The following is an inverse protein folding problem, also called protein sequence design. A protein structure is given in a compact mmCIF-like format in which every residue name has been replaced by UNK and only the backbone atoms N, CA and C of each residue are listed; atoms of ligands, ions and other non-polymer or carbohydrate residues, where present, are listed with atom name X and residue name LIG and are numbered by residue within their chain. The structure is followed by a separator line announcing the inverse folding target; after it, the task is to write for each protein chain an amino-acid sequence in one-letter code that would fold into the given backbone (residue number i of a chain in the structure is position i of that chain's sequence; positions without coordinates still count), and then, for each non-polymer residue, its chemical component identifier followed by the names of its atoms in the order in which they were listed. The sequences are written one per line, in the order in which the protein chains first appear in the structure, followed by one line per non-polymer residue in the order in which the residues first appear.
data_IF_869781982462
#
_entry.id   IF_869781982462
#
_cell.length_a   1.000
_cell.length_b   1.000
_cell.length_c   1.000
_cell.angle_alpha   90.00
_cell.angle_beta   90.00
_cell.angle_gamma   90.00
#
_symmetry.space_group_name_H-M   'P 1'
#
loop_
_entity.id
_entity.type
_entity.pdbx_description
1 polymer ?
#
# COMPACT_ATOMS: atom_id res chain seq x y z
N UNK A 1 14.25 26.29 -5.04
CA UNK A 1 15.82 26.58 -5.35
C UNK A 1 16.17 25.74 -6.14
N UNK A 2 17.33 25.56 -6.63
CA UNK A 2 17.64 24.88 -7.48
C UNK A 2 18.73 23.96 -7.06
N UNK A 3 19.01 22.70 -7.48
CA UNK A 3 19.52 21.70 -6.94
C UNK A 3 20.81 22.10 -6.38
N UNK A 4 21.55 22.72 -7.23
CA UNK A 4 23.07 23.30 -6.86
C UNK A 4 23.19 23.93 -5.66
N UNK A 5 22.25 24.94 -5.47
CA UNK A 5 22.25 25.67 -4.34
C UNK A 5 22.16 24.92 -3.17
N UNK A 6 21.70 23.99 -3.47
CA UNK A 6 20.57 23.11 -2.07
C UNK A 6 21.93 22.07 -1.49
N UNK A 7 22.69 21.70 -2.54
CA UNK A 7 23.57 20.48 -2.79
C UNK A 7 25.01 21.80 -2.14
N UNK A 8 24.97 23.06 -2.35
CA UNK A 8 26.19 23.93 -1.90
C UNK A 8 26.31 24.51 -0.79
N UNK A 9 24.65 24.06 0.11
CA UNK A 9 24.68 24.62 1.46
C UNK A 9 24.93 23.32 2.20
N UNK A 10 24.40 22.35 1.19
CA UNK A 10 24.62 20.73 2.15
C UNK A 10 25.77 20.34 2.66
N UNK A 11 27.19 21.22 1.63
CA UNK A 11 28.53 20.97 1.97
C UNK A 11 28.97 21.95 2.61
N UNK A 12 28.89 22.71 2.75
CA UNK A 12 28.78 23.94 3.27
C UNK A 12 28.62 23.76 5.28
N UNK A 13 27.63 23.12 5.02
CA UNK A 13 27.10 22.12 6.43
C UNK A 13 26.62 23.37 7.44
N UNK A 14 26.41 24.45 7.22
CA UNK A 14 25.56 25.36 7.88
C UNK A 14 24.80 25.22 8.42
N UNK A 15 24.09 24.89 9.50
CA UNK A 15 23.04 23.96 10.01
C UNK A 15 21.84 24.70 9.44
N UNK A 16 21.65 26.21 10.55
CA UNK A 16 20.54 26.78 9.74
C UNK A 16 20.55 27.44 7.86
N UNK A 17 21.52 27.16 7.15
CA UNK A 17 21.36 27.11 6.24
C UNK A 17 21.16 26.57 5.25
N UNK A 18 21.67 25.29 5.73
CA UNK A 18 21.19 24.00 5.08
C UNK A 18 19.62 23.73 5.06
N UNK A 19 19.08 24.12 6.61
CA UNK A 19 17.68 23.56 6.69
C UNK A 19 16.82 24.38 5.81
N UNK A 20 16.78 25.83 5.62
CA UNK A 20 16.02 26.46 4.86
C UNK A 20 16.48 26.19 3.37
N UNK A 21 17.95 25.71 3.16
CA UNK A 21 17.62 25.55 1.28
C UNK A 21 17.22 24.19 1.48
N UNK A 22 16.56 23.05 2.62
CA UNK A 22 16.05 21.86 2.06
C UNK A 22 14.81 22.40 2.36
N UNK A 23 14.20 23.23 3.17
CA UNK A 23 12.58 23.42 3.25
C UNK A 23 11.99 24.20 1.99
N UNK A 24 12.72 25.48 1.56
CA UNK A 24 12.61 25.90 -0.20
C UNK A 24 12.76 25.14 -0.93
N UNK A 25 13.66 24.09 -1.00
CA UNK A 25 13.83 23.00 -2.03
C UNK A 25 12.36 22.62 -2.19
N UNK A 26 12.39 21.51 -0.54
CA UNK A 26 10.51 21.10 -0.77
C UNK A 26 9.70 21.29 -1.13
N UNK A 27 9.31 23.09 -0.56
CA UNK A 27 8.23 23.81 -0.90
C UNK A 27 7.88 23.38 -2.17
N UNK A 28 8.66 24.09 -3.12
CA UNK A 28 8.58 24.12 -4.59
C UNK A 28 8.77 23.15 -5.61
N UNK A 29 9.09 22.07 -4.96
CA UNK A 29 8.86 20.53 -5.41
C UNK A 29 8.17 19.37 -5.04
N UNK A 30 7.31 19.89 -4.26
CA UNK A 30 6.54 18.76 -3.18
C UNK A 30 5.60 17.65 -4.22
N UNK A 31 5.58 18.51 -5.59
CA UNK A 31 4.24 17.96 -6.22
C UNK A 31 5.29 17.62 -7.42
N UNK A 32 6.51 18.28 -7.55
CA UNK A 32 7.22 17.68 -8.85
C UNK A 32 7.27 16.16 -9.00
N UNK A 33 6.60 15.65 -9.86
CA UNK A 33 6.70 14.05 -10.61
C UNK A 33 7.84 13.98 -11.91
N UNK A 34 8.06 15.23 -12.90
CA UNK A 34 8.88 15.58 -13.63
C UNK A 34 9.83 16.27 -13.34
N UNK A 35 11.38 16.31 -14.21
CA UNK A 35 12.45 16.89 -13.43
C UNK A 35 13.22 17.22 -15.16
N UNK A 36 13.68 18.42 -15.02
CA UNK A 36 14.83 18.88 -15.86
C UNK A 36 16.01 18.19 -16.49
N UNK A 37 15.51 17.92 -17.43
CA UNK A 37 17.70 16.95 -17.65
C UNK A 37 18.64 17.95 -17.36
N UNK A 38 18.53 19.23 -17.75
CA UNK A 38 19.28 20.11 -17.38
C UNK A 38 19.97 20.41 -16.24
N UNK A 39 19.15 20.40 -15.29
CA UNK A 39 19.22 19.66 -13.86
C UNK A 39 20.04 18.53 -12.96
N UNK A 40 19.67 17.42 -13.99
CA UNK A 40 20.37 15.75 -13.64
C UNK A 40 21.48 15.88 -12.98
N UNK A 41 22.58 16.68 -13.01
CA UNK A 41 23.87 16.04 -12.16
C UNK A 41 23.91 17.27 -11.06
N UNK A 42 23.45 18.43 -11.19
CA UNK A 42 23.17 18.72 -9.44
C UNK A 42 22.09 17.85 -8.58
N UNK A 43 21.49 17.65 -9.74
CA UNK A 43 20.39 16.51 -8.32
C UNK A 43 21.04 15.41 -7.72
N UNK A 44 22.05 14.44 -8.62
CA UNK A 44 22.74 13.48 -8.66
C UNK A 44 23.52 13.39 -7.75
N UNK A 45 24.57 15.34 -7.69
CA UNK A 45 25.18 15.94 -6.49
C UNK A 45 24.72 15.68 -5.34
N UNK A 46 23.46 16.35 -5.29
CA UNK A 46 22.51 16.13 -4.13
C UNK A 46 21.98 15.10 -3.37
N UNK A 47 21.42 14.18 -4.37
CA UNK A 47 21.49 13.21 -3.28
C UNK A 47 22.43 12.39 -3.09
N UNK A 48 23.92 12.28 -3.50
CA UNK A 48 25.00 11.46 -3.17
C UNK A 48 25.09 12.22 -1.57
N UNK A 49 25.10 13.39 -1.58
CA UNK A 49 25.02 14.26 -0.14
C UNK A 49 23.74 13.71 0.93
N UNK A 50 23.05 14.08 0.22
CA UNK A 50 22.01 13.47 1.40
C UNK A 50 21.90 11.98 1.73
N UNK A 51 22.19 11.23 0.57
CA UNK A 51 22.50 9.60 0.95
C UNK A 51 23.79 8.88 2.40
N UNK A 52 24.74 10.22 1.68
CA UNK A 52 25.71 10.10 3.34
C UNK A 52 25.28 10.32 4.39
N UNK A 53 24.26 11.37 4.61
CA UNK A 53 23.88 11.82 5.70
C UNK A 53 22.61 10.81 5.99
N UNK A 54 22.11 10.48 5.14
CA UNK A 54 21.23 9.58 5.69
C UNK A 54 21.61 8.05 6.23
N UNK A 55 22.58 8.01 5.81
CA UNK A 55 23.88 6.40 6.18
C UNK A 55 24.05 6.82 7.51
N UNK A 56 24.71 7.74 8.20
CA UNK A 56 25.21 8.55 8.89
C UNK A 56 24.35 8.94 10.31
N UNK A 57 23.03 9.07 10.24
CA UNK A 57 21.93 8.64 11.08
C UNK A 57 21.61 10.74 10.57
N UNK A 58 20.12 10.99 10.45
CA UNK A 58 19.75 11.89 10.50
C UNK A 58 19.32 12.91 11.98
N UNK A 59 19.63 14.03 12.37
CA UNK A 59 19.57 15.04 13.33
C UNK A 59 17.93 14.72 13.88
N UNK A 60 17.63 14.15 15.22
CA UNK A 60 16.30 14.09 15.36
C UNK A 60 15.22 15.05 15.28
N UNK A 61 15.99 16.59 15.83
CA UNK A 61 14.96 17.30 15.93
C UNK A 61 14.29 18.31 14.58
N UNK A 62 15.54 17.71 13.29
CA UNK A 62 15.22 17.94 12.24
C UNK A 62 14.90 16.95 10.75
N UNK A 63 14.14 15.87 10.88
CA UNK A 63 14.30 14.92 10.48
C UNK A 63 13.41 15.00 9.23
N UNK A 64 12.61 15.72 9.50
CA UNK A 64 11.14 15.65 8.37
C UNK A 64 11.86 16.60 7.08
N UNK A 65 12.17 17.45 7.03
CA UNK A 65 12.91 18.53 5.95
C UNK A 65 13.97 17.28 5.03
N UNK A 66 14.86 16.72 5.26
CA UNK A 66 15.36 15.84 5.29
C UNK A 66 14.89 14.94 4.29
N UNK A 67 13.94 13.80 4.76
CA UNK A 67 13.27 13.02 4.44
C UNK A 67 12.15 13.48 3.37
N UNK A 68 11.81 14.67 3.12
CA UNK A 68 10.93 14.82 2.15
C UNK A 68 12.04 15.68 0.58
N UNK A 69 13.31 15.45 1.09
CA UNK A 69 14.30 15.92 0.32
C UNK A 69 14.68 14.94 -0.55
N UNK A 70 14.68 13.43 0.30
CA UNK A 70 14.82 12.17 0.06
C UNK A 70 13.75 11.65 -0.93
N UNK A 71 12.70 11.99 -0.35
CA UNK A 71 11.48 11.37 -1.01
C UNK A 71 11.19 12.04 -2.59
N UNK A 72 11.31 13.46 -2.39
CA UNK A 72 11.36 14.15 -4.13
C UNK A 72 12.27 13.46 -5.24
N UNK A 73 13.57 13.47 -4.34
CA UNK A 73 14.66 12.95 -5.04
C UNK A 73 14.38 11.02 -5.92
N UNK A 74 14.20 10.83 -4.93
CA UNK A 74 13.78 9.27 -4.98
C UNK A 74 12.39 9.13 -6.01
N UNK A 75 11.29 9.99 -6.43
CA UNK A 75 10.79 9.94 -7.73
C UNK A 75 11.63 10.22 -9.25
N UNK A 76 12.98 10.80 -9.00
CA UNK A 76 13.86 11.00 -10.47
C UNK A 76 14.65 9.86 -10.02
N UNK A 77 14.67 8.91 -11.55
CA UNK A 77 15.24 7.55 -11.88
C UNK A 77 16.59 7.64 -12.20
N UNK A 78 17.29 9.17 -12.25
CA UNK A 78 18.42 9.11 -11.87
C UNK A 78 19.44 9.16 -10.96
N UNK A 79 18.45 9.30 -9.89
CA UNK A 79 19.24 9.74 -8.57
C UNK A 79 19.13 8.95 -7.42
N UNK A 80 18.40 7.57 -7.82
CA UNK A 80 18.06 6.25 -7.10
C UNK A 80 19.43 6.11 -6.45
N UNK A 81 20.34 5.55 -7.10
CA UNK A 81 21.17 4.61 -6.60
C UNK A 81 22.07 5.17 -5.06
N UNK A 82 22.15 6.73 -4.85
CA UNK A 82 22.49 6.77 -2.95
C UNK A 82 21.96 6.78 -2.76
N UNK A 83 20.40 6.06 -2.70
CA UNK A 83 19.70 5.73 -1.37
C UNK A 83 19.04 4.51 -1.70
N UNK A 84 19.86 3.74 -2.70
CA UNK A 84 19.70 2.15 -2.72
C UNK A 84 20.62 1.06 -1.69
N UNK A 85 21.63 1.99 -1.85
CA UNK A 85 22.49 1.21 -0.53
C UNK A 85 21.80 0.50 0.90
N UNK A 86 21.88 -0.86 1.08
CA UNK A 86 21.92 -1.42 2.34
C UNK A 86 21.76 -0.82 3.28
N UNK A 87 22.97 0.28 3.62
CA UNK A 87 22.44 1.16 5.23
C UNK A 87 21.48 1.96 4.94
N UNK A 88 21.82 2.72 3.86
CA UNK A 88 20.27 4.08 3.59
C UNK A 88 18.87 3.05 3.26
N UNK A 89 18.41 2.01 3.05
CA UNK A 89 17.75 1.17 2.96
C UNK A 89 17.09 0.97 4.46
N UNK A 90 18.26 0.42 5.31
CA UNK A 90 18.42 0.12 6.76
C UNK A 90 17.78 1.65 7.34
N UNK A 91 18.26 2.58 7.23
CA UNK A 91 18.20 3.90 8.01
C UNK A 91 16.71 4.10 7.80
N UNK A 92 15.68 4.18 6.41
CA UNK A 92 15.09 4.56 6.09
C UNK A 92 13.79 3.73 7.02
N UNK A 93 14.13 2.51 6.59
CA UNK A 93 13.17 1.00 7.70
C UNK A 93 13.33 1.47 9.08
N UNK A 94 14.60 2.11 9.77
CA UNK A 94 14.37 2.23 10.86
C UNK A 94 13.31 3.34 11.30
N UNK A 95 13.37 4.85 10.47
CA UNK A 95 12.63 5.84 10.96
C UNK A 95 11.41 5.46 10.18
N UNK A 96 10.98 4.66 9.54
CA UNK A 96 9.15 4.02 9.42
C UNK A 96 9.19 3.04 10.13
N UNK A 97 9.95 2.63 11.62
CA UNK A 97 9.43 1.89 12.20
C UNK A 97 9.31 0.28 11.80
N UNK A 98 10.02 0.12 10.82
CA UNK A 98 9.60 -1.54 10.12
C UNK A 98 11.01 -2.22 10.00
N UNK A 99 12.33 -1.38 10.28
CA UNK A 99 13.52 -2.53 10.54
C UNK A 99 13.07 -3.54 11.71
N UNK A 100 14.05 -5.16 11.47
CA UNK A 100 13.24 -6.23 12.31
C UNK A 100 14.63 -6.46 13.41
N UNK A 101 15.86 -5.36 12.75
CA UNK A 101 16.81 -5.80 13.89
C UNK A 101 17.05 -5.01 15.36
N UNK A 102 16.47 -3.61 15.54
CA UNK A 102 16.11 -3.03 16.89
C UNK A 102 14.86 -2.62 17.09
N UNK A 103 14.95 -2.70 18.80
CA UNK A 103 13.21 -2.73 19.17
C UNK A 103 13.38 -0.87 18.85
N UNK A 104 12.03 -0.13 18.29
CA UNK A 104 11.26 0.56 17.81
C UNK A 104 11.19 1.78 18.90
N UNK A 105 11.78 2.41 18.73
CA UNK A 105 11.85 3.75 20.13
C UNK A 105 10.54 4.48 20.39
N UNK A 106 9.67 4.25 21.08
CA UNK A 106 8.21 4.50 20.96
C UNK A 106 8.54 6.05 22.17
N UNK A 107 7.83 7.31 21.52
CA UNK A 107 7.02 7.54 20.55
C UNK A 107 7.48 7.56 19.08
N UNK A 108 7.17 7.39 18.27
CA UNK A 108 7.63 7.22 16.50
C UNK A 108 7.04 9.11 16.28
N UNK A 109 7.65 9.56 15.69
CA UNK A 109 7.11 10.64 14.94
C UNK A 109 6.36 10.48 13.60
N UNK A 110 5.20 10.69 13.82
CA UNK A 110 4.14 10.25 12.50
C UNK A 110 4.58 11.06 11.01
N UNK A 111 5.47 12.43 11.53
CA UNK A 111 5.70 12.61 9.79
C UNK A 111 6.99 12.05 9.42
N UNK A 112 7.88 11.43 10.35
CA UNK A 112 8.99 11.14 10.39
C UNK A 112 8.91 9.71 9.55
N UNK A 113 7.80 8.94 9.78
CA UNK A 113 7.44 7.48 9.62
C UNK A 113 6.43 7.96 8.34
N UNK A 114 5.86 8.92 8.39
CA UNK A 114 5.52 9.08 6.89
C UNK A 114 5.85 9.40 5.81
N UNK A 115 6.82 9.99 6.00
CA UNK A 115 7.82 10.74 4.66
C UNK A 115 9.19 9.87 4.50
N UNK A 116 9.24 8.34 5.50
CA UNK A 116 10.13 7.40 5.22
C UNK A 116 9.52 6.29 4.57
N UNK A 117 8.41 6.36 4.87
CA UNK A 117 7.78 5.02 4.27
C UNK A 117 6.84 5.17 3.02
N UNK A 118 6.75 6.83 2.29
CA UNK A 118 6.79 7.27 1.00
C UNK A 118 8.10 7.27 0.30
N UNK A 119 9.35 7.25 0.83
CA UNK A 119 10.68 6.86 0.33
C UNK A 119 11.10 5.43 -0.14
N UNK A 120 10.35 4.38 0.63
CA UNK A 120 10.63 3.22 0.55
C UNK A 120 9.97 3.15 -0.77
N UNK A 121 8.47 3.20 -0.56
CA UNK A 121 7.86 2.80 -1.87
C UNK A 121 8.13 3.41 -3.36
N UNK A 122 8.96 4.83 -2.97
CA UNK A 122 9.36 5.06 -4.54
C UNK A 122 10.71 4.61 -4.74
N UNK A 123 11.28 3.96 -3.86
CA UNK A 123 12.66 3.09 -4.10
C UNK A 123 12.26 1.68 -4.71
N UNK A 124 11.20 0.93 -3.86
CA UNK A 124 10.66 -0.29 -4.56
C UNK A 124 10.40 -0.40 -5.74
N UNK A 125 9.03 0.49 -5.95
CA UNK A 125 8.92 0.81 -7.31
C UNK A 125 9.77 0.77 -8.33
N UNK A 126 11.05 1.40 -7.78
CA UNK A 126 11.72 2.11 -9.45
C UNK A 126 12.90 1.71 -9.26
N UNK A 127 13.21 0.31 -8.28
CA UNK A 127 14.76 -0.18 -7.77
C UNK A 127 14.68 -1.54 -8.10
N UNK A 128 15.09 -2.06 -8.72
CA UNK A 128 15.18 -3.91 -8.48
C UNK A 128 16.16 -3.62 -7.01
N UNK A 129 17.07 -3.37 -7.35
CA UNK A 129 18.74 -3.49 -6.12
C UNK A 129 17.86 -3.14 -4.80
N UNK A 130 16.54 -2.13 -4.45
CA UNK A 130 15.97 -1.73 -3.28
C UNK A 130 14.83 -3.17 -3.34
N UNK A 131 14.27 -3.42 -4.48
CA UNK A 131 13.47 -4.62 -4.09
C UNK A 131 13.92 -5.77 -3.30
N UNK A 132 15.15 -6.29 -3.70
CA UNK A 132 15.97 -7.69 -3.24
C UNK A 132 16.44 -6.95 -1.31
N UNK A 133 16.76 -5.86 -1.43
CA UNK A 133 17.35 -5.10 -0.52
C UNK A 133 16.03 -5.13 0.72
N UNK A 134 14.89 -5.30 0.52
CA UNK A 134 13.52 -4.80 1.31
C UNK A 134 13.90 -6.35 1.39
N UNK A 135 13.66 -7.33 0.49
CA UNK A 135 13.22 -8.75 0.85
C UNK A 135 14.41 -9.16 1.87
N UNK A 136 15.36 -8.86 1.57
CA UNK A 136 16.70 -9.31 2.47
C UNK A 136 16.20 -8.49 3.70
N UNK A 137 15.38 -7.73 4.22
CA UNK A 137 15.73 -6.52 5.45
C UNK A 137 14.67 -7.46 5.99
N UNK A 138 13.60 -8.14 5.30
CA UNK A 138 12.27 -8.76 5.60
C UNK A 138 11.50 -7.34 6.30
N UNK A 139 11.43 -6.48 5.40
CA UNK A 139 10.24 -5.39 6.13
C UNK A 139 9.03 -5.83 5.95
N UNK A 140 8.85 -6.55 5.29
CA UNK A 140 6.98 -7.18 4.96
C UNK A 140 6.73 -8.23 6.75
N UNK A 141 7.40 -8.37 7.51
CA UNK A 141 6.99 -9.31 9.07
C UNK A 141 7.30 -7.53 9.77
N UNK A 142 7.26 -6.37 9.88
CA UNK A 142 7.08 -5.62 10.49
C UNK A 142 5.73 -4.29 9.85
N UNK A 143 5.71 -4.79 8.86
CA UNK A 143 4.47 -4.13 8.11
C UNK A 143 3.36 -5.21 8.22
N UNK A 144 3.26 -6.47 8.38
CA UNK A 144 2.37 -7.42 8.58
C UNK A 144 1.68 -7.15 9.78
N UNK A 145 2.65 -7.06 11.07
CA UNK A 145 2.23 -7.07 12.59
C UNK A 145 1.36 -5.55 12.37
N UNK A 146 2.45 -4.48 12.36
CA UNK A 146 1.79 -2.94 12.14
C UNK A 146 0.17 -2.84 11.49
N UNK A 147 -0.11 -3.69 10.30
CA UNK A 147 -1.36 -3.48 9.81
C UNK A 147 -2.39 -4.37 10.67
N UNK A 148 -1.64 -5.61 11.05
CA UNK A 148 -2.70 -6.89 12.40
C UNK A 148 -3.13 -6.07 13.49
N UNK A 149 -2.60 -4.69 13.96
CA UNK A 149 -2.97 -4.05 15.02
C UNK A 149 -3.96 -3.63 14.69
N UNK A 150 -4.57 -3.10 13.63
CA UNK A 150 -5.47 -2.39 13.05
C UNK A 150 -5.86 -1.12 14.01
N UNK A 151 -6.78 -0.77 14.48
CA UNK A 151 -7.19 0.00 15.87
C UNK A 151 -6.43 0.92 16.73
N UNK A 152 -5.71 -0.25 17.21
CA UNK A 152 -4.91 -0.24 18.52
C UNK A 152 -3.52 0.86 17.93
N UNK A 153 -3.10 0.55 16.80
CA UNK A 153 -1.87 1.51 16.56
C UNK A 153 -1.94 2.95 16.31
N UNK A 154 -3.30 4.01 16.86
CA UNK A 154 -3.28 4.97 16.76
C UNK A 154 -2.90 5.76 15.03
N UNK A 155 -2.47 5.13 14.64
CA UNK A 155 -1.76 5.58 13.11
C UNK A 155 -2.64 6.47 12.15
N UNK A 156 -2.42 7.89 11.75
CA UNK A 156 -3.12 8.43 10.71
C UNK A 156 -3.78 7.30 9.42
N UNK A 157 -4.25 7.59 8.44
CA UNK A 157 -4.71 7.52 7.53
C UNK A 157 -3.40 7.29 6.61
N UNK A 158 -2.77 8.09 6.28
CA UNK A 158 -1.57 8.32 5.23
C UNK A 158 -0.77 7.78 5.90
N UNK A 159 -0.70 6.67 6.93
CA UNK A 159 0.85 5.75 7.37
C UNK A 159 0.17 4.37 7.11
N UNK A 160 -1.07 3.99 7.94
CA UNK A 160 -1.61 3.05 7.38
C UNK A 160 -2.05 2.91 5.75
N UNK A 161 -2.00 4.02 5.13
CA UNK A 161 -2.14 3.57 2.98
C UNK A 161 -0.90 3.53 2.72
N UNK A 162 0.22 3.78 3.32
CA UNK A 162 1.82 3.67 2.61
C UNK A 162 2.38 2.55 3.50
N UNK A 163 1.77 1.79 4.37
CA UNK A 163 2.20 1.03 5.32
C UNK A 163 1.35 -0.41 3.84
N UNK A 164 0.00 0.03 3.88
CA UNK A 164 -0.44 -1.09 2.71
C UNK A 164 0.33 -0.91 0.97
N UNK A 165 0.32 0.43 1.20
CA UNK A 165 1.03 0.46 -0.73
C UNK A 165 2.10 -0.33 -0.93
N UNK A 166 3.02 0.17 0.48
CA UNK A 166 4.58 -1.20 0.27
C UNK A 166 4.41 -2.59 0.24
N UNK A 167 3.88 -2.86 0.91
CA UNK A 167 3.21 -3.97 1.39
C UNK A 167 2.82 -4.77 -0.37
N UNK A 168 1.43 -4.08 -0.77
CA UNK A 168 1.43 -3.95 -2.32
C UNK A 168 2.87 -3.97 -3.57
N UNK A 169 3.34 -3.27 -2.74
CA UNK A 169 4.95 -2.94 -3.59
C UNK A 169 5.76 -4.18 -3.76
N UNK A 170 6.05 -4.90 -2.74
CA UNK A 170 6.65 -5.58 -2.35
C UNK A 170 6.14 -7.25 -2.85
N UNK A 171 4.64 -7.09 -2.03
CA UNK A 171 4.27 -8.68 -2.60
C UNK A 171 3.68 -8.55 -4.13
N UNK A 172 3.98 -7.45 -4.91
CA UNK A 172 3.67 -7.65 -6.24
C UNK A 172 4.94 -7.77 -6.78
N UNK A 173 5.88 -7.10 -6.43
CA UNK A 173 7.14 -7.24 -7.50
C UNK A 173 8.66 -8.15 -6.82
N UNK A 174 8.21 -9.06 -5.73
CA UNK A 174 8.91 -10.19 -4.93
C UNK A 174 8.40 -11.54 -4.24
N UNK A 175 8.44 -12.39 -5.14
CA UNK A 175 7.93 -13.83 -5.34
C UNK A 175 8.64 -14.18 -3.91
N UNK A 176 9.19 -14.20 -3.32
CA UNK A 176 9.90 -14.68 -2.20
C UNK A 176 8.63 -14.17 -0.98
N UNK A 177 8.56 -12.20 -0.98
CA UNK A 177 8.00 -11.95 -0.10
C UNK A 177 6.05 -11.98 -0.17
N UNK A 178 5.75 -12.57 -1.18
CA UNK A 178 4.60 -12.78 -1.59
C UNK A 178 4.07 -14.36 -0.65
N UNK A 179 5.08 -15.46 -1.13
CA UNK A 179 5.20 -16.24 -0.49
C UNK A 179 5.40 -16.13 1.07
N UNK A 180 6.11 -15.37 1.58
CA UNK A 180 6.56 -14.95 3.10
C UNK A 180 5.21 -14.82 3.78
N UNK A 181 4.47 -13.51 2.93
CA UNK A 181 3.32 -13.25 3.41
C UNK A 181 1.96 -14.33 3.62
N UNK A 182 1.86 -15.12 2.37
CA UNK A 182 0.79 -15.82 2.56
C UNK A 182 1.17 -16.90 2.90
N UNK A 183 2.02 -17.15 3.39
CA UNK A 183 2.44 -19.05 4.25
C UNK A 183 2.94 -18.28 5.46
N UNK A 184 3.71 -17.42 5.77
CA UNK A 184 4.00 -17.45 7.22
C UNK A 184 3.91 -16.48 8.05
N UNK A 185 3.17 -15.54 7.26
CA UNK A 185 2.38 -14.20 8.09
C UNK A 185 1.13 -14.82 8.34
N UNK A 186 0.51 -15.16 7.48
CA UNK A 186 -0.76 -15.49 8.00
C UNK A 186 -1.54 -14.83 6.75
N UNK A 187 -1.21 -14.27 5.96
CA UNK A 187 -1.08 -12.78 5.25
C UNK A 187 -2.87 -12.62 4.91
N UNK A 188 -3.41 -14.02 4.26
CA UNK A 188 -5.08 -13.71 3.93
C UNK A 188 -6.21 -13.61 5.10
N UNK A 189 -5.46 -14.13 6.40
CA UNK A 189 -6.22 -14.03 7.39
C UNK A 189 -6.09 -12.61 8.20
N UNK A 190 -4.65 -12.04 7.88
CA UNK A 190 -4.39 -10.86 8.21
C UNK A 190 -5.17 -9.50 8.08
N UNK A 191 -5.05 -10.05 6.29
CA UNK A 191 -5.96 -8.58 5.93
C UNK A 191 -6.93 -8.90 5.53
N UNK A 192 -7.48 -10.11 5.60
CA UNK A 192 -9.30 -10.34 5.69
C UNK A 192 -9.80 -9.33 6.82
N UNK A 193 -9.03 -9.88 8.15
CA UNK A 193 -9.44 -9.04 8.83
C UNK A 193 -8.84 -7.37 9.17
N UNK A 194 -8.42 -6.72 8.37
CA UNK A 194 -7.83 -5.45 8.52
C UNK A 194 -9.01 -5.06 7.24
N UNK A 195 -9.40 -5.85 5.96
CA UNK A 195 -10.46 -5.43 5.34
C UNK A 195 -12.03 -5.09 6.16
N UNK A 196 -12.08 -6.25 6.81
CA UNK A 196 -13.52 -6.08 7.66
C UNK A 196 -13.52 -5.24 8.60
N UNK A 197 -12.14 -4.22 9.24
CA UNK A 197 -12.66 -3.44 9.65
C UNK A 197 -12.27 -1.98 9.03
N UNK A 198 -11.90 -2.10 8.18
CA UNK A 198 -12.05 -0.47 6.67
C UNK A 198 -13.27 -0.07 6.54
N UNK A 199 -14.36 -1.62 5.94
CA UNK A 199 -15.54 -1.48 6.24
C UNK A 199 -16.43 -1.06 6.79
N UNK A 200 -15.85 -1.25 8.10
CA UNK A 200 -17.03 -1.19 9.23
C UNK A 200 -17.75 -2.27 9.57
N UNK A 201 -17.49 -3.59 9.24
CA UNK A 201 -18.33 -4.65 9.17
C UNK A 201 -18.36 -5.23 10.95
N UNK A 202 -19.11 -4.31 11.69
CA UNK A 202 -19.38 -5.09 12.78
C UNK A 202 -20.26 -6.05 13.15
N UNK A 203 -20.35 -6.72 14.31
CA UNK A 203 -21.33 -7.43 14.26
C UNK A 203 -22.79 -7.18 15.02
N UNK A 204 -23.41 -7.28 14.36
CA UNK A 204 -25.00 -6.68 15.14
C UNK A 204 -25.12 -4.93 14.41
N UNK A 205 -24.18 -4.56 13.88
CA UNK A 205 -24.49 -3.06 13.27
C UNK A 205 -25.03 -3.21 11.54
N UNK A 206 -25.87 -2.06 11.19
CA UNK A 206 -25.83 -2.29 9.69
C UNK A 206 -24.65 -1.94 9.47
N UNK A 207 -24.23 -2.51 8.05
CA UNK A 207 -23.10 -2.48 7.07
C UNK A 207 -23.41 -0.91 6.54
N UNK A 208 -22.49 0.04 6.52
CA UNK A 208 -22.61 1.14 5.85
C UNK A 208 -22.92 0.91 4.41
N UNK A 209 -23.90 2.05 3.91
CA UNK A 209 -24.28 2.32 2.55
C UNK A 209 -22.91 2.90 1.76
N UNK A 210 -22.70 3.57 2.17
CA UNK A 210 -21.27 4.35 0.99
C UNK A 210 -20.09 4.48 2.11
N UNK A 211 -19.21 3.57 1.33
CA UNK A 211 -17.58 3.54 2.03
C UNK A 211 -17.13 5.11 2.06
N UNK A 212 -16.36 5.91 2.88
CA UNK A 212 -15.93 7.38 2.39
C UNK A 212 -14.13 6.80 2.07
N UNK A 213 -13.84 8.13 1.17
CA UNK A 213 -12.75 8.08 0.43
C UNK A 213 -11.35 7.73 1.20
N UNK A 214 -11.10 7.71 2.72
CA UNK A 214 -9.70 7.42 3.11
C UNK A 214 -10.35 5.61 3.29
N UNK A 215 -11.38 5.21 3.81
CA UNK A 215 -11.50 3.48 3.59
C UNK A 215 -11.71 3.36 2.24
N UNK A 216 -12.11 3.63 1.38
CA UNK A 216 -12.02 3.25 0.27
C UNK A 216 -10.80 3.27 -0.40
N UNK A 217 -9.97 3.98 -0.22
CA UNK A 217 -8.18 4.08 -0.62
C UNK A 217 -7.44 2.50 0.29
N UNK A 218 -7.48 2.89 1.74
CA UNK A 218 -7.08 1.55 1.83
C UNK A 218 -7.51 0.20 1.82
N UNK A 219 -8.93 -0.04 1.46
CA UNK A 219 -10.07 -0.81 0.88
C UNK A 219 -9.45 -1.81 0.00
N UNK A 220 -9.33 -1.03 -1.17
CA UNK A 220 -8.41 -1.05 -2.37
C UNK A 220 -6.92 -1.47 -2.22
N UNK A 221 -6.13 -1.00 -1.67
CA UNK A 221 -4.87 -0.96 -1.31
C UNK A 221 -4.61 -2.88 -0.54
N UNK A 222 -5.65 -3.14 0.13
CA UNK A 222 -5.73 -4.58 1.03
C UNK A 222 -6.21 -5.29 -0.16
N UNK A 223 -7.36 -5.16 -0.80
CA UNK A 223 -7.88 -6.07 -2.07
C UNK A 223 -6.79 -6.30 -3.13
N UNK A 224 -5.93 -5.45 -3.30
CA UNK A 224 -4.60 -5.84 -4.22
C UNK A 224 -3.45 -6.50 -3.58
N UNK A 225 -2.84 -6.50 -2.35
CA UNK A 225 -2.53 -7.32 -1.38
C UNK A 225 -2.76 -8.50 -1.81
N UNK A 226 -4.22 -8.89 -1.27
CA UNK A 226 -4.92 -10.11 -0.75
C UNK A 226 -4.61 -10.80 -2.19
N UNK A 227 -5.38 -10.39 -3.74
CA UNK A 227 -4.92 -10.50 -5.04
C UNK A 227 -3.39 -11.12 -5.18
N UNK A 228 -2.64 -10.05 -5.34
CA UNK A 228 -1.09 -10.73 -5.32
C UNK A 228 -0.63 -12.08 -4.59
N UNK A 229 -0.87 -11.99 -3.28
CA UNK A 229 -0.74 -13.19 -2.25
C UNK A 229 -1.73 -14.36 -2.61
N UNK A 230 -3.01 -14.72 -3.58
CA UNK A 230 -3.55 -15.41 -3.75
C UNK A 230 -4.05 -15.74 -5.20
N UNK A 231 -3.05 -15.04 -6.13
CA UNK A 231 -3.12 -15.43 -7.36
C UNK A 231 -2.58 -16.41 -8.05
N UNK A 232 -1.87 -17.10 -7.59
CA UNK A 232 -0.44 -18.13 -7.64
C UNK A 232 -0.71 -19.14 -6.83
N UNK A 233 -1.26 -18.81 -5.22
CA UNK A 233 -0.99 -19.71 -4.60
C UNK A 233 -2.03 -20.41 -3.54
N UNK A 234 -3.34 -20.10 -4.40
CA UNK A 234 -4.19 -21.08 -3.95
C UNK A 234 -4.45 -22.15 -4.79
N UNK A 235 -4.71 -23.41 -4.08
CA UNK A 235 -5.26 -24.74 -4.77
C UNK A 235 -6.20 -24.71 -5.00
N UNK A 236 -6.66 -25.45 -5.98
CA UNK A 236 -7.80 -25.90 -6.68
C UNK A 236 -8.80 -26.19 -5.85
N UNK A 237 -7.63 -27.86 -5.14
CA UNK A 237 -8.42 -28.31 -3.83
C UNK A 237 -7.77 -27.58 -2.29
N UNK A 238 -9.15 -27.08 -1.70
CA UNK A 238 -8.51 -26.59 -0.57
C UNK A 238 -9.15 -27.46 0.55
N UNK A 239 -8.81 -27.85 2.30
CA UNK A 239 -9.29 -28.37 2.62
C UNK A 239 -10.24 -27.90 3.57
N UNK A 240 -11.13 -28.03 4.84
CA UNK A 240 -12.04 -27.61 5.21
C UNK A 240 -11.66 -26.54 5.80
N UNK A 241 -10.68 -26.28 6.49
CA UNK A 241 -10.29 -24.88 7.23
C UNK A 241 -9.72 -23.66 6.36
N UNK A 242 -9.17 -24.17 5.62
CA UNK A 242 -8.68 -23.12 4.24
C UNK A 242 -9.87 -22.53 3.46
N UNK A 243 -11.10 -23.91 3.27
CA UNK A 243 -12.51 -23.23 2.64
C UNK A 243 -13.22 -22.38 3.64
N UNK A 244 -12.95 -22.71 5.18
CA UNK A 244 -13.97 -21.68 5.93
C UNK A 244 -13.50 -19.92 5.56
N UNK A 245 -12.21 -19.90 5.57
CA UNK A 245 -11.55 -18.66 5.76
C UNK A 245 -11.29 -17.96 4.52
N UNK A 246 -11.46 -18.85 3.08
CA UNK A 246 -11.58 -17.90 1.94
C UNK A 246 -13.28 -17.64 1.38
N UNK A 247 -14.84 -18.60 2.49
CA UNK A 247 -15.66 -18.16 2.50
C UNK A 247 -15.90 -16.79 3.26
N UNK A 248 -15.74 -17.05 4.57
CA UNK A 248 -15.49 -15.64 5.79
C UNK A 248 -14.57 -14.33 4.14
N UNK A 249 -13.72 -14.58 3.93
CA UNK A 249 -13.30 -13.50 2.87
C UNK A 249 -14.24 -13.21 1.79
N UNK A 250 -14.77 -14.76 1.08
CA UNK A 250 -15.68 -13.84 0.01
C UNK A 250 -17.41 -13.57 0.51
N UNK A 251 -17.27 -13.45 2.07
CA UNK A 251 -18.93 -13.13 2.47
C UNK A 251 -18.25 -11.31 2.65
N UNK A 252 -16.69 -10.75 3.10
CA UNK A 252 -16.70 -9.54 2.99
C UNK A 252 -16.56 -8.62 1.89
N UNK A 253 -15.92 -9.95 0.76
CA UNK A 253 -16.19 -9.61 -0.97
C UNK A 253 -17.31 -9.47 -1.09
N UNK A 254 -18.34 -10.06 -1.18
CA UNK A 254 -19.78 -9.91 -1.03
C UNK A 254 -20.08 -8.13 -0.26
N UNK A 255 -20.33 -8.17 0.39
CA UNK A 255 -20.20 -6.88 1.12
C UNK A 255 -19.42 -5.57 0.16
N UNK A 256 -18.43 -5.81 0.10
CA UNK A 256 -17.35 -5.06 -1.10
C UNK A 256 -18.41 -4.80 -2.47
N UNK A 257 -19.15 -6.18 -2.81
CA UNK A 257 -19.68 -6.23 -4.39
C UNK A 257 -21.28 -4.76 -4.07
N UNK A 258 -21.58 -4.69 -2.91
CA UNK A 258 -22.74 -4.39 -2.47
C UNK A 258 -22.72 -2.92 -2.29
N UNK A 259 -21.77 -2.43 -1.85
CA UNK A 259 -21.33 -0.96 -0.99
C UNK A 259 -20.72 -0.22 -2.26
N UNK A 260 -21.73 1.19 -2.25
CA UNK A 260 -20.96 2.07 -2.71
C UNK A 260 -19.75 2.48 -2.52
N UNK A 261 -18.79 2.90 -3.12
CA UNK A 261 -17.68 3.74 -2.62
C UNK A 261 -17.77 5.22 -3.04
N UNK A 262 -17.06 6.46 -2.18
CA UNK A 262 -17.09 7.70 -2.32
C UNK A 262 -16.70 7.94 -3.80
N UNK A 263 -17.12 9.10 -4.02
CA UNK A 263 -16.99 9.96 -5.37
C UNK A 263 -17.30 8.51 -6.57
N UNK A 264 -16.41 9.49 -7.65
CA UNK A 264 -16.36 8.17 -8.43
C UNK A 264 -15.57 6.99 -8.77
N UNK A 265 -15.05 6.45 -7.59
CA UNK A 265 -14.57 5.20 -7.29
C UNK A 265 -14.79 3.60 -7.47
N UNK A 266 -16.08 3.62 -7.10
CA UNK A 266 -17.36 2.35 -7.05
C UNK A 266 -16.43 1.38 -8.18
N UNK A 267 -16.88 1.94 -9.22
CA UNK A 267 -16.15 0.83 -10.43
C UNK A 267 -14.94 0.83 -10.52
N UNK A 268 -13.56 1.25 -10.07
CA UNK A 268 -12.40 0.70 -9.27
C UNK A 268 -12.49 -0.01 -8.13
N UNK A 269 -13.31 0.49 -7.08
CA UNK A 269 -13.23 -0.72 -6.17
C UNK A 269 -13.96 -1.75 -6.20
N UNK A 270 -14.80 -2.09 -7.13
CA UNK A 270 -15.46 -3.41 -7.61
C UNK A 270 -14.96 -3.97 -8.54
N UNK A 271 -14.16 -3.65 -9.05
CA UNK A 271 -13.01 -4.05 -10.23
C UNK A 271 -12.30 -4.98 -9.35
N UNK A 272 -11.72 -4.55 -7.79
CA UNK A 272 -10.57 -4.93 -7.12
C UNK A 272 -11.11 -6.27 -6.17
N UNK A 273 -12.35 -5.99 -6.06
CA UNK A 273 -13.33 -6.78 -5.33
C UNK A 273 -13.30 -8.21 -6.42
N UNK A 274 -13.82 -7.91 -7.54
CA UNK A 274 -14.07 -9.11 -8.28
C UNK A 274 -12.77 -9.83 -8.94
N UNK A 275 -11.84 -9.24 -9.30
CA UNK A 275 -10.44 -9.87 -9.33
C UNK A 275 -9.76 -10.55 -8.29
N UNK A 276 -10.14 -10.04 -6.94
CA UNK A 276 -10.01 -11.16 -5.97
C UNK A 276 -10.99 -12.62 -5.58
N UNK A 277 -12.20 -11.84 -6.05
CA UNK A 277 -13.07 -13.24 -6.08
C UNK A 277 -12.37 -14.29 -7.07
N UNK A 278 -12.36 -13.88 -7.95
CA UNK A 278 -11.82 -14.72 -9.38
C UNK A 278 -10.84 -15.27 -8.84
N UNK A 279 -9.94 -15.24 -7.65
CA UNK A 279 -8.94 -16.20 -6.92
C UNK A 279 -9.51 -17.04 -5.89
N UNK A 280 -10.61 -16.84 -5.58
CA UNK A 280 -11.20 -17.95 -4.67
C UNK A 280 -11.94 -19.51 -5.45
N UNK A 281 -11.29 -20.49 -4.13
CA UNK A 281 -11.89 -21.40 -4.94
C UNK A 281 -13.48 -21.42 -4.83
N UNK A 282 -14.08 -21.99 -5.91
CA UNK A 282 -15.04 -22.18 -6.84
C UNK A 282 -15.68 -22.55 -5.72
N UNK A 283 -15.73 -23.83 -4.93
CA UNK A 283 -16.85 -24.05 -3.87
C UNK A 283 -17.50 -22.61 -2.85
N UNK A 284 -16.16 -21.92 -2.12
CA UNK A 284 -16.74 -20.33 -1.99
C UNK A 284 -17.15 -19.91 -2.02
N UNK A 285 -17.73 -19.55 -3.50
CA UNK A 285 -18.09 -18.64 -4.12
C UNK A 285 -20.08 -18.66 -3.89
N UNK A 286 -20.06 -19.82 -3.08
CA UNK A 286 -22.05 -20.11 -2.82
C UNK A 286 -22.02 -19.15 -1.77
N UNK A 287 -20.99 -18.02 -1.11
CA UNK A 287 -21.61 -16.90 -0.36
C UNK A 287 -22.00 -16.51 -1.03
N UNK A 288 -21.78 -15.95 -2.40
CA UNK A 288 -22.67 -14.91 -3.02
C UNK A 288 -24.14 -14.82 -2.76
N UNK A 289 -24.95 -16.02 -2.95
CA UNK A 289 -25.97 -16.47 -2.50
C UNK A 289 -27.03 -16.24 -1.68
N UNK A 290 -26.31 -16.28 -0.26
CA UNK A 290 -26.22 -16.52 1.03
C UNK A 290 -27.01 -15.51 1.61
N UNK A 291 -27.25 -14.35 1.05
CA UNK A 291 -28.39 -13.35 1.46
C UNK A 291 -29.76 -14.03 1.72
N UNK A 292 -29.99 -13.39 3.30
CA UNK A 292 -31.48 -13.58 3.43
C UNK A 292 -32.85 -12.92 2.38
N UNK A 293 -33.40 -13.58 1.85
CA UNK A 293 -34.46 -12.69 1.00
C UNK A 293 -34.97 -11.70 1.76
N UNK A 294 -34.84 -10.43 1.24
CA UNK A 294 -36.07 -9.54 2.17
C UNK A 294 -37.02 -8.86 1.14
N UNK A 295 -38.32 -7.72 1.98
CA UNK A 295 -38.50 -7.62 0.90
C UNK A 295 -38.05 -6.00 0.02
N UNK A 296 -38.01 -6.44 -1.55
CA UNK A 296 -37.60 -5.86 -2.53
C UNK A 296 -36.18 -6.31 -2.93
N UNK A 297 -36.10 -7.57 -2.44
CA UNK A 297 -34.62 -8.18 -2.88
C UNK A 297 -35.08 -8.67 -4.05
N UNK A 298 -34.06 -9.26 -5.08
CA UNK A 298 -34.09 -9.59 -6.43
C UNK A 298 -34.21 -11.03 -5.96
N UNK A 299 -35.17 -12.15 -6.33
CA UNK A 299 -34.99 -13.40 -5.69
C UNK A 299 -34.97 -14.13 -7.39
N UNK A 300 -34.60 -15.51 -7.50
CA UNK A 300 -34.96 -16.60 -8.47
C UNK A 300 -35.02 -17.91 -7.54
N UNK A 301 -35.75 -18.63 -7.94
CA UNK A 301 -35.94 -20.09 -7.30
C UNK A 301 -35.59 -19.92 -5.73
N UNK A 302 -36.02 -19.09 -5.19
CA UNK A 302 -36.07 -18.45 -3.93
C UNK A 302 -34.90 -18.59 -2.85
N UNK A 303 -33.32 -17.95 -4.15
CA UNK A 303 -32.43 -17.53 -3.86
C UNK A 303 -32.03 -16.05 -3.75
N UNK A 304 -31.54 -15.51 -3.48
CA UNK A 304 -31.41 -13.93 -3.59
C UNK A 304 -30.43 -13.75 -4.79
N UNK A 305 -30.72 -12.54 -5.56
CA UNK A 305 -29.82 -12.35 -6.75
C UNK A 305 -29.29 -11.00 -6.68
N UNK A 306 -29.18 -10.40 -5.76
CA UNK A 306 -28.99 -8.77 -5.35
C UNK A 306 -27.62 -9.04 -6.16
N UNK A 307 -26.83 -9.50 -5.51
CA UNK A 307 -25.06 -9.68 -5.73
C UNK A 307 -25.18 -10.14 -7.40
N UNK A 308 -25.50 -11.00 -7.72
CA UNK A 308 -25.50 -11.29 -9.30
C UNK A 308 -25.71 -10.06 -10.23
N UNK A 309 -26.92 -9.26 -9.59
CA UNK A 309 -27.13 -8.50 -10.63
C UNK A 309 -26.42 -7.47 -10.19
N UNK A 310 -25.59 -7.37 -9.08
CA UNK A 310 -24.55 -6.06 -8.83
C UNK A 310 -23.37 -6.73 -9.90
N UNK A 311 -23.19 -7.90 -10.05
CA UNK A 311 -22.12 -8.17 -10.80
C UNK A 311 -22.03 -8.41 -12.50
N UNK A 312 -23.69 -8.06 -12.42
CA UNK A 312 -24.18 -8.33 -14.05
C UNK A 312 -24.27 -6.85 -14.46
N UNK A 313 -25.02 -5.92 -13.70
CA UNK A 313 -24.77 -4.43 -14.30
C UNK A 313 -23.03 -3.87 -14.27
N UNK A 314 -22.00 -4.57 -12.94
CA UNK A 314 -20.16 -4.25 -13.38
C UNK A 314 -20.05 -4.53 -14.81
N UNK A 315 -20.38 -5.77 -15.02
CA UNK A 315 -20.22 -6.36 -16.58
C UNK A 315 -20.34 -6.01 -17.64
N UNK A 316 -21.26 -5.43 -17.58
CA UNK A 316 -21.86 -4.62 -18.28
C UNK A 316 -21.62 -3.37 -18.61
N UNK A 317 -21.27 -2.17 -17.34
CA UNK A 317 -20.35 -1.56 -17.81
C UNK A 317 -19.17 -1.59 -18.73
N UNK A 318 -18.40 -2.54 -17.53
CA UNK A 318 -16.99 -3.09 -18.31
C UNK A 318 -17.23 -3.19 -19.90
N UNK A 319 -17.60 -3.56 -20.17
CA UNK A 319 -17.90 -3.97 -21.98
C UNK A 319 -18.58 -3.10 -22.55
N UNK A 320 -19.01 -1.94 -22.28
CA UNK A 320 -19.22 -0.70 -22.69
C UNK A 320 -17.47 0.34 -22.52
N UNK A 321 -16.87 0.10 -22.10
CA UNK A 321 -15.18 0.69 -21.90
C UNK A 321 -14.17 0.26 -22.93
N UNK A 322 -14.59 -0.77 -23.92
CA UNK A 322 -13.31 -1.30 -25.17
C UNK A 322 -12.36 -1.59 -25.08
N UNK A 323 -11.58 -0.34 -24.75
CA UNK A 323 -10.57 -0.64 -24.16
C UNK A 323 -10.03 -1.22 -23.22
N UNK A 324 -9.36 -2.13 -22.97
CA UNK A 324 -8.59 -3.06 -21.59
C UNK A 324 -9.51 -4.04 -21.30
N UNK A 325 -10.65 -4.94 -22.21
CA UNK A 325 -11.41 -6.14 -21.76
C UNK A 325 -10.65 -7.11 -21.22
N UNK A 326 -9.25 -7.05 -21.65
CA UNK A 326 -8.27 -8.08 -20.37
C UNK A 326 -7.11 -7.61 -19.90
N UNK A 327 -7.40 -7.70 -18.89
CA UNK A 327 -6.18 -6.89 -17.75
C UNK A 327 -5.03 -7.69 -18.36
N UNK A 328 -4.04 -6.80 -18.89
CA UNK A 328 -2.49 -7.80 -19.48
C UNK A 328 -2.14 -7.60 -18.00
N UNK A 329 -2.04 -8.58 -17.81
CA UNK A 329 -0.80 -9.12 -16.51
C UNK A 329 0.12 -8.84 -16.43
#
# INVERSE_FOLDING_TARGET
MEPRVVADAVEAGEEDVVMEALRTYNRENSQSFTFEDAQQQDRKRLAELLGSVLERGLPPSRRVPWLQSIRILSRDRSCLGPFTSRQSLQALARYAGVALEEPVPEPLDVDVVLESLKCLCNLVLSSPVAQVLAAEARLVVRLAERVGLGPQTSFPHDVQFFDLRLLFLLTALRTDVRQQLFQDLQGVRLLTDALQLTLGLIPGESPPELLPPQETERAMEILKVLFNITFDSIKREVDEEDAARYRHLGTILRHCVMVAAAGDRTEEFHGHTVNLLGNLPLKCLDVLLTLEPREGSLEFLGANMDVIRVLLSFLEKRLHQTHRLKESV
#
